data_IF_657171986470
#
_entry.id   IF_657171986470
#
_cell.length_a   1.000
_cell.length_b   1.000
_cell.length_c   1.000
_cell.angle_alpha   90.00
_cell.angle_beta   90.00
_cell.angle_gamma   90.00
#
_symmetry.space_group_name_H-M   'P 1'
#
loop_
_entity.id
_entity.type
_entity.pdbx_description
1 polymer ?
#
# COMPACT_ATOMS: atom_id res chain seq x y z
N UNK A 1 -30.92 46.29 -72.14
CA UNK A 1 -31.29 45.33 -70.83
C UNK A 1 -29.89 45.73 -70.16
N UNK A 2 -30.67 46.60 -69.08
CA UNK A 2 -30.37 47.33 -67.69
C UNK A 2 -30.14 46.73 -66.51
N UNK A 3 -29.14 46.06 -66.15
CA UNK A 3 -29.69 45.87 -64.45
C UNK A 3 -28.59 46.84 -63.44
N UNK A 4 -28.62 47.33 -62.46
CA UNK A 4 -28.41 48.13 -61.36
C UNK A 4 -27.66 47.48 -60.84
N UNK A 5 -26.91 47.97 -60.11
CA UNK A 5 -26.02 47.69 -58.94
C UNK A 5 -26.86 47.33 -57.42
N UNK A 6 -26.32 46.57 -56.81
CA UNK A 6 -26.26 45.81 -55.48
C UNK A 6 -25.72 46.56 -55.02
N UNK A 7 -26.54 46.71 -53.53
CA UNK A 7 -26.69 47.99 -52.04
C UNK A 7 -25.08 47.32 -51.09
N UNK A 8 -24.24 47.98 -50.97
CA UNK A 8 -23.52 47.51 -49.83
C UNK A 8 -23.67 48.24 -48.41
N UNK A 9 -23.48 47.36 -47.65
CA UNK A 9 -23.60 47.90 -45.64
C UNK A 9 -22.80 46.94 -45.02
N UNK A 10 -21.36 48.01 -44.91
CA UNK A 10 -20.31 47.08 -44.40
C UNK A 10 -20.00 47.16 -42.79
N UNK A 11 -20.54 46.27 -42.09
CA UNK A 11 -20.51 45.75 -40.43
C UNK A 11 -18.85 46.12 -40.18
N UNK A 12 -19.29 47.33 -39.54
CA UNK A 12 -18.35 48.33 -38.50
C UNK A 12 -18.31 48.68 -36.95
N UNK A 13 -19.60 48.47 -36.72
CA UNK A 13 -20.30 49.17 -35.19
C UNK A 13 -20.43 47.86 -34.31
N UNK A 14 -20.15 46.71 -34.34
CA UNK A 14 -20.48 45.28 -33.63
C UNK A 14 -19.00 45.07 -32.58
N UNK A 15 -17.63 45.14 -32.99
CA UNK A 15 -16.93 44.67 -32.54
C UNK A 15 -16.11 45.38 -31.94
N UNK A 16 -16.57 46.60 -31.38
CA UNK A 16 -15.60 47.64 -30.76
C UNK A 16 -16.43 47.14 -29.36
N UNK A 17 -18.09 47.26 -28.98
CA UNK A 17 -18.93 47.08 -27.73
C UNK A 17 -18.70 45.58 -27.05
N UNK A 18 -18.33 44.72 -28.11
CA UNK A 18 -17.47 43.55 -27.36
C UNK A 18 -16.22 42.97 -27.23
N UNK A 19 -15.55 43.97 -27.70
CA UNK A 19 -14.13 43.94 -27.09
C UNK A 19 -13.79 45.05 -25.73
N UNK A 20 -14.62 45.62 -25.27
CA UNK A 20 -14.53 46.21 -24.09
C UNK A 20 -15.27 45.68 -22.74
N UNK A 21 -16.25 45.08 -22.82
CA UNK A 21 -17.02 43.86 -22.16
C UNK A 21 -16.00 42.75 -22.01
N UNK A 22 -15.81 42.43 -22.97
CA UNK A 22 -14.02 41.32 -22.59
C UNK A 22 -13.12 41.66 -21.43
N UNK A 23 -12.62 43.55 -21.69
CA UNK A 23 -11.65 43.16 -21.21
C UNK A 23 -11.80 43.77 -19.21
N UNK A 24 -13.66 44.46 -19.33
CA UNK A 24 -13.84 44.12 -18.20
C UNK A 24 -14.61 43.09 -17.57
N UNK A 25 -15.00 42.21 -18.11
CA UNK A 25 -15.22 40.92 -17.49
C UNK A 25 -13.93 39.83 -17.20
N UNK A 26 -12.60 40.34 -17.65
CA UNK A 26 -11.74 39.82 -17.57
C UNK A 26 -10.69 40.75 -16.11
N UNK A 27 -11.12 41.90 -15.87
CA UNK A 27 -10.82 42.56 -14.43
C UNK A 27 -11.66 42.57 -13.47
N UNK A 28 -12.78 41.76 -13.38
CA UNK A 28 -13.76 41.68 -12.45
C UNK A 28 -13.28 40.29 -11.73
N UNK A 29 -12.33 39.29 -12.17
CA UNK A 29 -11.93 38.08 -11.71
C UNK A 29 -10.75 37.97 -11.12
N UNK A 30 -10.17 39.03 -11.24
CA UNK A 30 -8.95 39.43 -10.39
C UNK A 30 -9.11 40.02 -8.99
N UNK A 31 -10.48 40.12 -8.53
CA UNK A 31 -10.08 40.50 -7.26
C UNK A 31 -10.39 39.75 -5.97
N UNK A 32 -9.00 39.45 -5.81
CA UNK A 32 -7.76 38.85 -4.84
C UNK A 32 -9.30 38.51 -3.66
N UNK A 33 -9.68 37.46 -3.24
CA UNK A 33 -10.04 36.69 -2.39
C UNK A 33 -8.52 36.91 -1.10
N UNK A 34 -8.73 37.90 -0.69
CA UNK A 34 -8.00 38.57 0.77
C UNK A 34 -7.73 37.45 1.89
N UNK A 35 -7.74 36.37 1.79
CA UNK A 35 -8.11 35.09 2.64
C UNK A 35 -7.17 36.01 4.28
N UNK A 36 -8.32 36.79 4.35
CA UNK A 36 -7.46 36.61 5.95
C UNK A 36 -6.95 35.97 6.82
N UNK A 37 -5.73 35.70 7.10
CA UNK A 37 -5.38 34.54 8.11
C UNK A 37 -5.94 34.97 9.14
N UNK A 38 -6.85 34.09 9.72
CA UNK A 38 -7.44 34.34 10.80
C UNK A 38 -6.68 33.45 12.02
N UNK A 39 -5.61 34.48 12.30
CA UNK A 39 -4.90 34.89 13.61
C UNK A 39 -5.36 33.48 14.60
N UNK A 40 -5.10 31.96 14.48
CA UNK A 40 -5.29 30.93 15.58
C UNK A 40 -4.73 31.86 17.04
N UNK A 41 -5.99 32.38 17.77
CA UNK A 41 -6.10 32.77 18.91
C UNK A 41 -5.15 32.16 19.87
N UNK A 42 -4.14 32.22 20.62
CA UNK A 42 -3.10 30.83 21.05
C UNK A 42 -3.84 31.22 22.72
N UNK A 43 -4.13 30.20 23.24
CA UNK A 43 -4.15 30.16 24.72
C UNK A 43 -3.11 31.25 25.16
N UNK A 44 -3.44 31.68 26.32
CA UNK A 44 -2.47 32.45 27.17
C UNK A 44 -2.70 31.86 28.53
N UNK A 45 -4.02 31.71 29.04
CA UNK A 45 -4.14 31.39 30.25
C UNK A 45 -5.01 30.31 29.97
N UNK A 46 -5.20 29.38 30.86
CA UNK A 46 -6.19 28.62 31.58
C UNK A 46 -6.45 28.24 32.58
N UNK A 47 -8.22 27.99 32.70
CA UNK A 47 -9.13 28.30 33.25
C UNK A 47 -9.91 27.12 34.12
N UNK A 48 -9.64 26.64 35.39
CA UNK A 48 -10.83 25.58 36.05
C UNK A 48 -11.64 25.84 37.00
N UNK A 49 -12.20 25.41 37.36
CA UNK A 49 -13.57 25.56 38.46
C UNK A 49 -13.39 24.24 39.28
N UNK A 50 -12.88 24.87 40.62
CA UNK A 50 -13.05 24.03 41.82
C UNK A 50 -13.82 23.11 42.10
N UNK A 51 -14.58 22.51 42.98
CA UNK A 51 -15.95 21.84 43.79
C UNK A 51 -16.21 22.69 43.86
N UNK A 52 -15.84 23.92 44.71
CA UNK A 52 -16.37 25.05 45.30
C UNK A 52 -17.02 26.02 44.07
N UNK A 53 -16.85 25.91 42.81
CA UNK A 53 -17.17 26.71 42.00
C UNK A 53 -16.08 28.41 41.88
N UNK A 54 -14.52 28.29 42.62
CA UNK A 54 -13.73 29.19 42.61
C UNK A 54 -13.22 28.95 40.98
N UNK A 55 -13.25 30.01 40.46
CA UNK A 55 -12.46 30.22 39.15
C UNK A 55 -10.62 30.38 39.54
N UNK A 56 -9.89 29.37 38.85
CA UNK A 56 -8.91 29.16 38.87
C UNK A 56 -7.80 29.44 37.57
N UNK A 57 -6.81 30.04 37.92
CA UNK A 57 -6.45 30.77 36.75
C UNK A 57 -4.72 30.26 36.28
N UNK A 58 -4.71 30.17 35.64
CA UNK A 58 -3.29 29.46 35.60
C UNK A 58 -2.41 30.03 33.86
N UNK A 59 -0.89 30.20 33.70
CA UNK A 59 -0.68 30.15 32.51
C UNK A 59 -0.17 28.76 31.66
N UNK A 60 0.02 27.97 32.71
CA UNK A 60 0.27 26.03 32.56
C UNK A 60 -1.27 25.52 33.08
N UNK A 61 -1.35 24.37 32.38
CA UNK A 61 -2.23 22.83 32.61
C UNK A 61 -1.90 22.17 33.97
N UNK A 62 -2.49 22.58 34.88
CA UNK A 62 -2.03 22.25 36.10
C UNK A 62 -2.92 19.86 36.21
N UNK A 63 -2.43 19.44 37.07
CA UNK A 63 -3.57 18.29 37.28
C UNK A 63 -4.83 18.62 37.97
N UNK A 64 -4.94 19.64 38.45
CA UNK A 64 -6.38 20.08 39.05
C UNK A 64 -7.17 20.29 37.81
N UNK A 65 -6.90 21.54 36.46
CA UNK A 65 -7.33 21.37 35.53
C UNK A 65 -7.62 20.43 34.88
N UNK A 66 -6.67 19.27 34.52
CA UNK A 66 -7.51 17.91 34.15
C UNK A 66 -8.21 16.83 34.76
N UNK A 67 -8.13 16.96 36.01
CA UNK A 67 -9.33 16.88 36.96
C UNK A 67 -10.80 17.43 36.81
N UNK A 68 -10.64 18.57 36.62
CA UNK A 68 -12.16 19.39 36.66
C UNK A 68 -12.38 19.59 35.23
N UNK A 69 -11.65 19.60 34.66
CA UNK A 69 -12.24 20.05 33.25
C UNK A 69 -11.70 21.86 33.09
N UNK A 70 -10.87 22.35 32.10
CA UNK A 70 -10.67 23.60 32.18
C UNK A 70 -11.32 24.36 30.67
N UNK A 71 -10.80 25.78 30.37
CA UNK A 71 -11.21 26.47 29.56
C UNK A 71 -9.46 27.04 28.93
N UNK A 72 -9.15 26.86 27.83
CA UNK A 72 -7.99 27.51 27.12
C UNK A 72 -8.65 29.25 27.04
N UNK A 73 -8.02 30.13 27.65
CA UNK A 73 -8.65 31.35 26.85
C UNK A 73 -7.56 32.26 26.63
N UNK A 74 -7.97 32.89 25.80
CA UNK A 74 -7.01 34.15 24.93
C UNK A 74 -6.50 35.33 25.59
N UNK A 75 -5.58 36.32 24.96
CA UNK A 75 -4.94 37.31 26.02
C UNK A 75 -6.35 38.10 26.23
N UNK A 76 -7.35 38.17 26.06
CA UNK A 76 -8.26 39.21 26.14
C UNK A 76 -9.67 38.34 27.74
N UNK A 77 -8.86 37.28 28.10
CA UNK A 77 -9.68 36.36 28.73
C UNK A 77 -10.74 35.85 28.58
N UNK A 78 -11.30 35.83 26.91
CA UNK A 78 -12.33 35.28 26.54
C UNK A 78 -11.99 33.46 25.82
N UNK A 79 -12.65 32.34 26.07
CA UNK A 79 -12.98 31.25 26.28
C UNK A 79 -12.47 30.76 24.73
N UNK A 80 -11.30 30.23 23.98
CA UNK A 80 -11.05 29.78 22.88
C UNK A 80 -11.27 28.20 22.71
N UNK A 81 -11.06 27.08 23.75
CA UNK A 81 -11.80 25.99 23.74
C UNK A 81 -11.93 25.84 25.31
N UNK A 82 -12.72 24.64 25.69
CA UNK A 82 -13.33 23.88 26.74
C UNK A 82 -12.75 22.77 26.29
N UNK A 83 -11.94 22.07 27.51
CA UNK A 83 -11.61 21.01 27.73
C UNK A 83 -12.68 20.09 28.94
N UNK A 84 -12.76 18.70 28.75
CA UNK A 84 -13.80 18.00 29.82
C UNK A 84 -13.04 17.32 30.79
N UNK A 85 -12.87 17.45 31.94
CA UNK A 85 -12.74 16.36 32.55
C UNK A 85 -11.95 15.26 32.97
N UNK A 86 -10.95 14.70 32.99
CA UNK A 86 -10.65 13.66 32.78
C UNK A 86 -11.00 12.07 33.92
N UNK A 87 -11.73 11.84 32.94
CA UNK A 87 -12.05 10.27 32.86
C UNK A 87 -11.58 9.31 33.17
N UNK A 88 -10.94 8.06 34.45
CA UNK A 88 -10.12 7.17 34.18
C UNK A 88 -10.87 6.25 33.76
N UNK A 89 -11.59 6.13 33.81
CA UNK A 89 -12.77 4.30 33.58
C UNK A 89 -12.67 4.43 32.07
N UNK A 90 -13.79 5.68 31.47
CA UNK A 90 -13.12 6.01 30.25
C UNK A 90 -12.04 5.57 29.39
N UNK A 91 -10.87 6.44 29.96
CA UNK A 91 -10.17 5.70 29.40
C UNK A 91 -8.92 4.63 29.38
N UNK A 92 -9.59 4.00 30.66
CA UNK A 92 -9.25 2.69 30.66
C UNK A 92 -9.65 1.73 29.46
N UNK A 93 -11.61 1.89 28.93
CA UNK A 93 -12.40 1.17 28.58
C UNK A 93 -11.56 1.60 26.84
N UNK A 94 -11.09 2.93 26.82
CA UNK A 94 -9.94 3.71 25.82
C UNK A 94 -9.22 2.78 25.29
N UNK A 95 -8.18 2.40 26.62
CA UNK A 95 -6.92 2.66 26.22
C UNK A 95 -6.75 0.93 25.28
N UNK A 96 -7.50 -0.05 25.38
CA UNK A 96 -7.12 -0.88 24.79
C UNK A 96 -7.40 -0.99 23.12
N UNK A 97 -8.50 -0.44 22.92
CA UNK A 97 -9.03 0.40 21.81
C UNK A 97 -7.54 1.36 21.10
N UNK A 98 -7.09 2.17 21.72
CA UNK A 98 -6.41 3.29 21.10
C UNK A 98 -5.08 2.36 20.80
N UNK A 99 -4.33 1.70 21.46
CA UNK A 99 -3.41 0.90 21.47
C UNK A 99 -3.42 -0.75 20.48
N UNK A 100 -4.75 -1.03 20.18
CA UNK A 100 -4.86 -1.90 18.73
C UNK A 100 -4.78 -1.27 17.80
N UNK A 101 -5.56 0.12 17.81
CA UNK A 101 -5.48 1.05 16.43
C UNK A 101 -4.23 1.52 16.54
N UNK A 102 -3.47 1.83 17.41
CA UNK A 102 -1.79 2.01 17.30
C UNK A 102 -1.16 1.18 16.71
N UNK A 103 -0.97 -0.46 17.04
CA UNK A 103 -0.69 -1.47 17.02
C UNK A 103 -1.14 -1.77 14.84
N UNK A 104 -1.80 -1.75 14.63
CA UNK A 104 -2.25 -1.46 13.32
C UNK A 104 -1.83 -0.40 12.34
N UNK A 105 -1.72 0.80 12.76
CA UNK A 105 -1.00 1.30 12.40
C UNK A 105 0.44 1.53 12.03
N UNK A 106 1.05 1.18 13.11
CA UNK A 106 2.55 0.70 12.79
C UNK A 106 3.10 -0.90 12.05
N UNK A 107 1.85 -1.63 11.64
CA UNK A 107 1.97 -2.42 11.00
C UNK A 107 2.00 -1.93 9.56
N UNK A 108 0.63 -1.58 9.30
CA UNK A 108 0.65 -0.64 8.14
C UNK A 108 1.80 0.52 7.51
N UNK A 109 1.74 1.11 8.23
CA UNK A 109 3.64 1.73 8.45
C UNK A 109 4.80 1.16 7.68
N UNK A 110 5.36 -0.10 8.82
CA UNK A 110 5.90 -1.16 7.74
C UNK A 110 5.74 -1.73 7.03
N UNK A 111 4.57 -2.14 6.23
CA UNK A 111 4.03 -2.75 4.65
C UNK A 111 4.29 -1.42 4.08
N UNK A 112 4.04 -0.61 4.02
CA UNK A 112 4.20 0.68 3.37
C UNK A 112 6.20 1.31 3.18
N UNK A 113 6.86 0.99 4.05
CA UNK A 113 8.35 1.01 3.84
C UNK A 113 8.62 0.10 3.22
N UNK A 114 8.00 -1.34 3.54
CA UNK A 114 8.76 -2.72 2.59
C UNK A 114 8.77 -2.39 1.35
N UNK A 115 7.24 -1.94 0.74
CA UNK A 115 6.68 -2.23 -0.53
C UNK A 115 6.44 -0.98 -1.69
N UNK A 116 6.22 0.32 -0.30
CA UNK A 116 6.47 1.57 -0.88
C UNK A 116 5.12 1.54 -1.73
N UNK A 117 4.54 0.90 -2.58
CA UNK A 117 3.50 1.12 -3.37
C UNK A 117 2.81 -0.38 -3.77
N UNK A 118 1.63 -0.71 -4.06
CA UNK A 118 0.72 -1.90 -4.81
C UNK A 118 1.44 -2.23 -5.34
N UNK A 119 1.92 -1.45 -6.86
CA UNK A 119 2.13 -1.38 -7.83
C UNK A 119 4.03 -2.34 -8.16
N UNK A 120 4.67 -1.78 -6.98
CA UNK A 120 6.11 -2.54 -6.14
C UNK A 120 5.93 -3.42 -5.91
N UNK A 121 4.99 -4.07 -5.10
CA UNK A 121 4.70 -5.07 -4.14
C UNK A 121 4.53 -6.31 -5.73
N UNK A 122 3.32 -6.04 -6.17
CA UNK A 122 2.92 -6.63 -7.85
C UNK A 122 4.41 -6.69 -8.39
N UNK A 123 5.26 -6.21 -8.63
CA UNK A 123 6.33 -6.17 -10.11
C UNK A 123 7.57 -6.79 -9.21
N UNK A 124 7.96 -7.00 -7.49
CA UNK A 124 8.71 -7.77 -7.00
C UNK A 124 7.25 -9.24 -6.95
N UNK A 125 6.81 -9.41 -6.74
CA UNK A 125 5.75 -10.95 -7.06
C UNK A 125 6.08 -11.38 -8.11
N UNK A 126 5.73 -10.35 -9.19
CA UNK A 126 6.19 -11.20 -11.01
C UNK A 126 6.94 -11.85 -11.10
N UNK A 127 8.46 -10.51 -10.17
CA UNK A 127 9.93 -11.09 -11.20
C UNK A 127 9.72 -12.42 -9.90
N UNK A 128 9.81 -12.58 -8.29
CA UNK A 128 10.16 -13.83 -7.59
C UNK A 128 9.16 -15.22 -8.13
N UNK A 129 8.11 -15.12 -8.52
CA UNK A 129 7.30 -16.31 -9.44
C UNK A 129 7.74 -16.94 -11.01
N UNK A 130 8.41 -15.99 -11.24
CA UNK A 130 9.72 -15.72 -12.97
C UNK A 130 10.30 -16.50 -12.88
N UNK A 131 11.32 -16.22 -11.71
CA UNK A 131 12.33 -16.54 -11.10
C UNK A 131 11.98 -18.96 -10.88
N UNK A 132 10.91 -18.86 -9.77
CA UNK A 132 10.73 -19.55 -9.47
C UNK A 132 10.05 -20.29 -10.41
N UNK A 133 9.26 -20.37 -11.43
CA UNK A 133 8.63 -20.85 -12.48
C UNK A 133 10.01 -21.67 -13.40
N UNK A 134 11.26 -20.46 -13.86
CA UNK A 134 12.57 -21.11 -14.52
C UNK A 134 12.80 -22.46 -13.77
N UNK A 135 13.33 -22.41 -12.34
CA UNK A 135 13.44 -23.20 -11.58
C UNK A 135 12.95 -24.54 -11.69
N UNK A 136 11.45 -24.66 -11.55
CA UNK A 136 10.54 -25.59 -11.86
C UNK A 136 10.75 -26.24 -13.31
N UNK A 137 10.57 -25.33 -14.11
CA UNK A 137 11.03 -25.68 -15.65
C UNK A 137 12.18 -26.67 -16.26
N UNK A 138 13.60 -26.17 -15.53
CA UNK A 138 14.75 -27.06 -15.42
C UNK A 138 14.40 -28.08 -14.67
N UNK A 139 13.94 -28.03 -13.66
CA UNK A 139 13.90 -29.67 -12.56
C UNK A 139 13.18 -30.37 -13.40
N UNK A 140 12.18 -30.23 -14.28
CA UNK A 140 11.33 -30.89 -14.73
C UNK A 140 11.86 -31.67 -16.08
N UNK A 141 12.57 -30.58 -16.34
CA UNK A 141 13.77 -31.23 -17.86
C UNK A 141 14.64 -32.02 -17.25
N UNK A 142 15.25 -32.00 -16.52
CA UNK A 142 16.47 -32.61 -15.30
C UNK A 142 15.07 -33.98 -15.01
N UNK A 143 14.15 -34.07 -14.65
CA UNK A 143 13.40 -35.21 -14.60
C UNK A 143 13.22 -35.75 -15.47
N UNK A 144 12.88 -35.45 -16.61
CA UNK A 144 12.48 -35.89 -18.04
C UNK A 144 13.96 -37.04 -18.66
N UNK A 145 14.81 -36.23 -18.44
CA UNK A 145 16.30 -36.64 -18.62
C UNK A 145 16.41 -38.06 -18.13
N UNK A 146 15.85 -37.61 -16.91
CA UNK A 146 16.87 -39.02 -15.75
C UNK A 146 15.51 -40.17 -16.02
N UNK A 147 14.17 -40.03 -16.31
CA UNK A 147 13.23 -40.90 -16.90
C UNK A 147 13.86 -41.78 -17.78
N UNK A 148 14.28 -40.76 -18.82
CA UNK A 148 14.53 -41.53 -20.02
C UNK A 148 15.83 -42.47 -20.17
N UNK A 149 16.79 -42.01 -18.95
CA UNK A 149 18.10 -42.83 -18.99
C UNK A 149 17.61 -44.17 -18.05
N UNK A 150 16.76 -44.05 -17.06
CA UNK A 150 15.65 -45.07 -16.51
C UNK A 150 15.57 -46.23 -17.35
N UNK A 151 15.03 -45.64 -18.27
CA UNK A 151 14.25 -46.70 -19.80
C UNK A 151 15.44 -47.34 -20.48
N UNK A 152 16.61 -46.77 -20.41
CA UNK A 152 18.14 -46.62 -21.28
C UNK A 152 18.60 -47.96 -20.26
N UNK A 153 18.63 -47.70 -18.90
CA UNK A 153 19.39 -48.78 -18.32
C UNK A 153 18.25 -50.09 -17.76
N UNK A 154 17.21 -49.69 -17.54
CA UNK A 154 15.94 -51.05 -17.64
C UNK A 154 16.34 -51.84 -19.35
N UNK A 155 16.53 -51.00 -20.13
CA UNK A 155 16.60 -52.00 -21.21
C UNK A 155 17.65 -52.77 -21.49
N UNK A 156 19.12 -52.29 -21.13
CA UNK A 156 20.50 -52.67 -20.76
C UNK A 156 20.18 -53.85 -20.12
N UNK A 157 19.59 -53.70 -19.17
CA UNK A 157 19.39 -55.30 -17.65
C UNK A 157 18.48 -55.84 -18.30
N UNK A 158 17.25 -56.04 -18.98
CA UNK A 158 16.77 -56.78 -19.75
C UNK A 158 17.54 -57.50 -20.60
N UNK A 159 18.29 -56.68 -21.54
CA UNK A 159 19.52 -57.89 -22.32
C UNK A 159 19.96 -58.69 -22.10
N UNK A 160 20.52 -58.14 -20.59
CA UNK A 160 21.74 -58.84 -19.44
C UNK A 160 20.88 -60.35 -19.16
N UNK A 161 19.69 -59.91 -18.85
CA UNK A 161 18.76 -61.00 -18.16
C UNK A 161 18.88 -62.12 -19.29
N UNK A 162 18.27 -61.33 -20.90
CA UNK A 162 18.25 -62.54 -21.99
C UNK A 162 19.02 -63.12 -22.16
N UNK A 163 20.81 -62.82 -22.04
CA UNK A 163 21.77 -63.63 -22.33
C UNK A 163 22.29 -64.16 -21.55
N UNK A 164 21.45 -64.62 -20.09
CA UNK A 164 21.59 -65.28 -18.96
C UNK A 164 23.19 -64.83 -18.40
N UNK A 165 23.44 -63.45 -18.25
CA UNK A 165 24.73 -63.30 -18.14
C UNK A 165 24.50 -62.09 -16.78
N UNK A 166 25.45 -62.19 -15.82
CA UNK A 166 25.47 -61.19 -14.59
C UNK A 166 25.67 -59.55 -15.08
N UNK A 167 24.51 -59.13 -14.16
CA UNK A 167 24.58 -57.39 -14.48
C UNK A 167 25.96 -57.16 -13.96
N UNK A 168 26.57 -56.08 -14.81
CA UNK A 168 27.59 -55.05 -14.44
C UNK A 168 27.51 -54.39 -13.22
N UNK A 169 28.69 -54.15 -12.28
CA UNK A 169 28.67 -53.49 -11.43
C UNK A 169 27.83 -52.21 -11.51
N UNK A 170 28.93 -51.87 -12.51
CA UNK A 170 28.52 -49.95 -12.88
C UNK A 170 27.12 -50.01 -13.63
N UNK A 171 26.32 -50.97 -14.17
CA UNK A 171 24.68 -50.68 -14.51
C UNK A 171 24.12 -50.68 -13.27
N UNK A 172 24.12 -52.02 -12.12
CA UNK A 172 23.67 -51.66 -10.78
C UNK A 172 23.65 -50.09 -10.16
N UNK A 173 25.00 -49.79 -10.51
CA UNK A 173 24.98 -48.58 -9.01
C UNK A 173 24.59 -47.17 -10.43
N UNK A 174 24.61 -47.02 -11.56
CA UNK A 174 23.77 -46.15 -12.60
C UNK A 174 21.90 -46.29 -12.28
N UNK A 175 21.69 -47.44 -12.03
CA UNK A 175 20.01 -47.74 -11.59
C UNK A 175 19.89 -47.18 -10.37
N UNK A 176 20.83 -47.40 -9.33
CA UNK A 176 20.54 -46.90 -8.04
C UNK A 176 20.31 -45.17 -7.61
N UNK A 177 21.33 -44.72 -8.70
CA UNK A 177 22.02 -43.53 -8.56
C UNK A 177 20.93 -43.06 -9.27
N UNK A 178 20.35 -43.31 -10.49
CA UNK A 178 19.86 -42.79 -11.19
C UNK A 178 17.99 -42.84 -10.41
N UNK A 179 17.69 -43.66 -9.88
CA UNK A 179 15.85 -43.90 -8.59
C UNK A 179 16.46 -42.62 -7.89
N UNK A 180 17.27 -42.42 -6.94
CA UNK A 180 17.81 -41.16 -5.73
C UNK A 180 17.24 -40.49 -6.55
N UNK A 181 18.21 -40.02 -7.51
CA UNK A 181 18.09 -38.32 -8.29
C UNK A 181 17.23 -38.13 -8.76
N UNK A 182 15.72 -39.37 -9.22
CA UNK A 182 14.30 -39.12 -9.42
C UNK A 182 13.97 -38.66 -8.16
N UNK A 183 13.91 -39.41 -7.45
CA UNK A 183 13.37 -39.08 -6.05
C UNK A 183 13.98 -37.67 -5.47
N UNK A 184 15.03 -37.13 -5.37
CA UNK A 184 15.73 -36.03 -4.94
C UNK A 184 14.99 -35.35 -5.96
N UNK A 185 14.86 -35.10 -7.01
CA UNK A 185 14.27 -33.52 -8.16
C UNK A 185 13.05 -33.67 -7.68
N UNK A 186 12.31 -34.83 -7.72
CA UNK A 186 10.57 -34.85 -7.62
C UNK A 186 9.98 -34.21 -6.31
N UNK A 187 11.10 -34.19 -4.99
CA UNK A 187 11.32 -33.72 -3.42
C UNK A 187 11.42 -32.29 -3.96
N UNK A 188 12.55 -31.41 -4.70
CA UNK A 188 12.71 -30.15 -5.48
C UNK A 188 11.60 -29.81 -6.15
N UNK A 189 11.29 -30.80 -7.18
CA UNK A 189 9.79 -30.05 -7.92
C UNK A 189 8.47 -29.58 -7.36
N UNK A 190 8.52 -30.53 -6.14
CA UNK A 190 7.00 -30.29 -4.80
C UNK A 190 7.35 -29.19 -4.14
N UNK A 191 8.65 -28.92 -2.89
CA UNK A 191 9.07 -27.65 -2.31
C UNK A 191 8.47 -26.77 -3.53
N UNK A 192 9.51 -26.50 -4.97
CA UNK A 192 9.24 -25.31 -6.09
C UNK A 192 7.91 -24.89 -5.83
N UNK A 193 6.79 -26.00 -6.14
CA UNK A 193 5.56 -25.54 -6.61
C UNK A 193 4.45 -24.91 -5.08
N UNK A 194 5.12 -25.59 -3.62
CA UNK A 194 4.63 -25.03 -3.06
C UNK A 194 5.15 -23.79 -2.57
N UNK A 195 6.19 -23.63 -2.76
CA UNK A 195 7.09 -22.27 -2.19
C UNK A 195 6.59 -21.23 -3.01
N UNK A 196 6.19 -21.77 -4.48
CA UNK A 196 5.14 -20.58 -5.78
C UNK A 196 4.09 -20.49 -5.37
N UNK A 197 3.45 -21.50 -4.30
CA UNK A 197 1.92 -20.94 -4.21
C UNK A 197 2.10 -20.22 -3.12
N UNK A 198 2.97 -20.63 -1.67
CA UNK A 198 3.13 -19.63 -0.95
C UNK A 198 3.39 -18.49 -1.26
N UNK A 199 4.34 -17.80 -2.18
CA UNK A 199 4.76 -16.47 -2.51
C UNK A 199 3.48 -16.07 -3.80
N UNK A 200 2.43 -16.84 -4.07
CA UNK A 200 1.40 -16.05 -4.87
C UNK A 200 0.32 -15.69 -3.43
N UNK A 201 -0.08 -16.67 -2.53
CA UNK A 201 -0.42 -15.89 -1.45
C UNK A 201 -0.40 -14.61 -0.30
N UNK A 202 1.12 -15.35 0.03
CA UNK A 202 1.66 -14.26 0.28
C UNK A 202 1.26 -12.74 -0.02
N UNK A 203 2.50 -12.30 -1.37
CA UNK A 203 1.94 -11.30 -2.17
C UNK A 203 0.30 -10.35 -1.95
N UNK A 204 -0.34 -11.79 -2.88
CA UNK A 204 -2.05 -11.46 -2.75
C UNK A 204 -2.55 -10.63 -1.69
N UNK A 205 -2.25 -11.51 -0.24
CA UNK A 205 -2.57 -10.42 0.89
C UNK A 205 -2.10 -9.20 1.01
N UNK A 206 -0.61 -8.89 0.61
CA UNK A 206 0.16 -7.60 0.73
C UNK A 206 -0.37 -6.47 -0.14
N UNK A 207 -0.53 -7.11 -0.93
CA UNK A 207 -1.21 -6.33 -2.37
C UNK A 207 -2.94 -5.68 -1.60
N UNK A 208 -3.70 -6.78 -1.57
CA UNK A 208 -4.69 -6.62 -0.82
C UNK A 208 -4.89 -5.10 -0.05
N UNK A 209 -4.24 -6.01 1.32
CA UNK A 209 -4.02 -4.62 2.87
C UNK A 209 -3.30 -3.27 2.23
N UNK A 210 -2.28 -3.31 1.15
CA UNK A 210 -2.14 -2.22 -0.01
C UNK A 210 -2.82 -0.93 -0.36
N UNK A 211 -3.48 -1.93 -0.71
CA UNK A 211 -4.30 -1.24 -1.85
C UNK A 211 -5.41 -0.23 -0.88
N UNK A 212 -5.98 -0.94 0.60
CA UNK A 212 -7.10 -0.35 1.22
C UNK A 212 -6.21 1.08 2.06
N UNK A 213 -4.42 1.00 1.45
CA UNK A 213 -4.01 1.68 2.55
C UNK A 213 -3.35 3.25 1.46
N UNK A 214 -4.21 2.75 0.01
CA UNK A 214 -3.83 3.81 -0.95
C UNK A 214 -4.60 4.43 -1.53
#
# INVERSE_FOLDING_TARGET
MTGLLKWSCRVSHFTMITRNYICAFLLCIFTIDCFAATDQSKPVWYRYYDKNGVANVSTSVTPEHIRYGYEALDRNMQVIKRNRPYNAIQDVQQSSRRESIARQREQDLKLKRAYGSTKIAAAKRDQILANLKKQLNYQQEQLQQLQQDKIGFKRQEMEYHRKGQPLPPQLKSNLENNARNIDNVKRTVESLRNAYHKTEQDYADIINRLSKLE
#
